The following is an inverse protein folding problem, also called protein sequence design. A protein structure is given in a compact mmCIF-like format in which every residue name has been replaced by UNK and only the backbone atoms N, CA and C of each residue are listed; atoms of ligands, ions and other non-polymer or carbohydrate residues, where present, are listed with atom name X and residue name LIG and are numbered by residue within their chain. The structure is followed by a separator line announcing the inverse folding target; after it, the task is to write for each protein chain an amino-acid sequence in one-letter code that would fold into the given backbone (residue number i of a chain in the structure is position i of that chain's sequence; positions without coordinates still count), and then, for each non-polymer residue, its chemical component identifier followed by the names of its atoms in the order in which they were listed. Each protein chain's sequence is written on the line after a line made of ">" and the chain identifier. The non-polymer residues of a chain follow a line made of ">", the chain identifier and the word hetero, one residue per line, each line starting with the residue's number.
data_IF_713059987736
#
_entry.id   IF_713059987736
#
_cell.length_a   1.000
_cell.length_b   1.000
_cell.length_c   1.000
_cell.angle_alpha   90.00
_cell.angle_beta   90.00
_cell.angle_gamma   90.00
#
_symmetry.space_group_name_H-M   'P 1'
#
loop_
_entity.id
_entity.type
_entity.pdbx_description
1 polymer ?
#
# COMPACT_ATOMS: atom_id res chain seq x y z
N UNK A 1 28.90 -7.99 5.22
CA UNK A 1 28.56 -7.42 4.04
C UNK A 1 27.08 -6.48 4.12
N UNK A 2 26.45 -6.96 4.65
CA UNK A 2 25.21 -6.35 5.39
C UNK A 2 26.02 -5.19 6.35
N UNK A 3 26.38 -5.01 6.93
CA UNK A 3 27.31 -4.45 8.25
C UNK A 3 27.65 -3.29 7.60
N UNK A 4 28.69 -3.68 6.63
CA UNK A 4 29.12 -2.47 5.89
C UNK A 4 28.27 -1.97 4.89
N UNK A 5 27.33 -2.34 4.43
CA UNK A 5 26.10 -1.59 3.86
C UNK A 5 25.27 -0.77 4.92
N UNK A 6 25.27 -1.30 6.07
CA UNK A 6 24.47 -0.30 7.06
C UNK A 6 25.32 1.12 7.26
N UNK A 7 26.42 0.59 7.15
CA UNK A 7 27.42 1.96 7.34
C UNK A 7 27.21 3.04 6.32
N UNK A 8 27.54 1.83 5.09
CA UNK A 8 27.79 2.95 3.65
C UNK A 8 26.03 3.49 3.61
N UNK A 9 25.04 3.09 3.79
CA UNK A 9 23.81 3.99 3.62
C UNK A 9 23.43 5.23 4.21
N UNK A 10 24.17 5.01 6.12
CA UNK A 10 24.10 6.40 6.57
C UNK A 10 24.84 7.51 5.94
N UNK A 11 25.50 7.41 4.70
CA UNK A 11 26.32 8.87 4.11
C UNK A 11 26.32 8.58 2.79
N UNK A 12 25.90 7.43 2.42
CA UNK A 12 25.15 7.23 0.83
C UNK A 12 24.52 8.32 0.13
N UNK A 13 24.88 9.36 -1.17
CA UNK A 13 24.05 10.45 -1.35
C UNK A 13 23.91 11.82 -0.82
N UNK A 14 24.69 11.66 0.61
CA UNK A 14 24.43 12.65 1.28
C UNK A 14 25.98 13.55 1.72
N UNK A 15 26.36 13.54 0.49
CA UNK A 15 27.98 14.00 0.73
C UNK A 15 27.32 15.73 0.84
N UNK A 16 26.64 16.07 0.08
CA UNK A 16 26.41 17.52 -0.63
C UNK A 16 25.68 18.03 0.58
N UNK A 17 24.76 17.15 1.75
CA UNK A 17 23.82 17.77 2.48
C UNK A 17 24.13 18.29 3.73
N UNK A 18 22.81 18.55 3.96
CA UNK A 18 23.63 19.84 5.33
C UNK A 18 23.64 19.10 6.45
N UNK A 19 23.10 17.57 6.64
CA UNK A 19 23.27 16.68 8.01
C UNK A 19 24.47 15.50 7.37
N UNK A 20 25.05 15.59 5.88
CA UNK A 20 25.99 14.81 6.16
C UNK A 20 25.91 13.41 6.56
N UNK A 21 24.26 12.88 6.60
CA UNK A 21 24.27 11.61 6.71
C UNK A 21 22.62 11.53 6.19
N UNK A 22 22.31 10.25 5.83
CA UNK A 22 20.61 9.54 5.70
C UNK A 22 19.64 10.10 6.87
N UNK A 23 18.94 10.30 7.22
CA UNK A 23 17.94 10.62 8.41
C UNK A 23 17.49 8.84 8.82
N UNK A 24 16.92 8.35 7.48
CA UNK A 24 16.84 6.84 8.06
C UNK A 24 16.59 6.07 6.35
N UNK A 25 16.82 4.87 6.88
CA UNK A 25 16.69 4.15 5.80
C UNK A 25 15.69 2.49 6.05
N UNK A 26 15.18 2.19 4.76
CA UNK A 26 14.44 0.73 4.95
C UNK A 26 15.27 -0.36 4.26
N UNK A 27 14.59 -1.65 4.64
CA UNK A 27 14.52 -2.35 3.93
C UNK A 27 13.45 -3.67 4.15
N UNK A 28 13.25 -4.70 2.92
CA UNK A 28 11.98 -5.64 3.09
C UNK A 28 12.92 -7.23 3.37
N UNK A 29 12.89 -7.72 4.93
CA UNK A 29 13.83 -8.50 5.62
C UNK A 29 12.78 -10.35 4.83
N UNK A 30 13.56 -11.27 4.28
CA UNK A 30 12.99 -12.42 4.20
C UNK A 30 13.67 -13.14 4.71
N UNK A 31 14.13 -13.07 6.16
CA UNK A 31 15.03 -14.15 6.88
C UNK A 31 14.24 -13.68 8.18
N UNK A 32 12.98 -12.75 8.38
CA UNK A 32 12.39 -12.88 9.83
C UNK A 32 12.89 -11.30 10.55
N UNK A 33 12.38 -11.38 11.88
CA UNK A 33 12.81 -9.84 12.13
C UNK A 33 14.13 -9.59 12.72
N UNK A 34 14.66 -10.69 13.24
CA UNK A 34 15.63 -10.51 14.51
C UNK A 34 17.21 -10.52 13.58
N UNK A 35 17.14 -10.42 12.18
CA UNK A 35 18.74 -10.85 11.71
C UNK A 35 18.76 -9.01 11.04
N UNK A 36 18.54 -8.34 10.84
CA UNK A 36 18.43 -6.97 10.32
C UNK A 36 18.27 -6.13 11.64
N UNK A 37 17.42 -6.13 12.63
CA UNK A 37 17.24 -5.86 13.87
C UNK A 37 18.77 -5.37 14.86
N UNK A 38 19.82 -6.44 14.63
CA UNK A 38 20.69 -6.52 15.30
C UNK A 38 21.82 -5.63 14.56
N UNK A 39 21.40 -4.90 13.33
CA UNK A 39 21.99 -4.17 12.67
C UNK A 39 21.32 -2.67 12.53
N UNK A 40 20.72 -2.21 13.55
CA UNK A 40 19.78 -0.93 13.41
C UNK A 40 18.19 -1.36 12.56
N UNK A 41 18.59 -1.98 11.76
CA UNK A 41 16.70 -1.39 11.05
C UNK A 41 15.80 -2.94 12.07
N UNK A 42 15.32 -2.15 13.06
CA UNK A 42 14.05 -2.73 13.51
C UNK A 42 12.59 -2.91 12.73
N UNK A 43 12.46 -3.74 12.80
CA UNK A 43 11.11 -4.67 12.49
C UNK A 43 9.87 -3.47 12.72
N UNK A 44 9.16 -3.21 11.68
CA UNK A 44 7.85 -2.30 11.88
C UNK A 44 6.64 -3.71 11.60
N UNK A 45 5.85 -3.37 11.67
CA UNK A 45 4.25 -3.63 11.66
C UNK A 45 4.25 -4.04 10.20
N UNK A 46 4.34 -5.39 10.10
CA UNK A 46 3.94 -6.13 8.82
C UNK A 46 2.97 -7.27 8.96
N UNK A 47 1.85 -6.25 8.86
CA UNK A 47 0.72 -7.53 8.49
C UNK A 47 -0.10 -7.35 6.80
N UNK A 48 -0.42 -8.41 6.70
CA UNK A 48 -2.33 -8.36 5.16
C UNK A 48 -2.90 -8.96 5.78
N UNK A 49 -4.15 -8.62 5.06
CA UNK A 49 -5.32 -9.45 4.56
C UNK A 49 -5.83 -9.69 3.39
N UNK A 50 -6.20 -10.96 3.47
CA UNK A 50 -6.63 -11.42 1.68
C UNK A 50 -8.00 -11.49 1.65
N UNK A 51 -8.13 -11.52 0.58
CA UNK A 51 -9.38 -11.27 -0.69
C UNK A 51 -9.61 -12.18 -1.46
N UNK A 52 -10.56 -13.29 -2.28
CA UNK A 52 -10.05 -14.18 -2.95
C UNK A 52 -10.66 -13.21 -3.88
N UNK A 53 -10.55 -14.14 -5.24
CA UNK A 53 -10.93 -13.39 -6.50
C UNK A 53 -12.48 -13.72 -6.71
N UNK A 54 -13.10 -13.00 -7.58
CA UNK A 54 -14.62 -12.56 -7.50
C UNK A 54 -14.93 -12.86 -8.94
N UNK A 55 -15.95 -14.05 -9.81
CA UNK A 55 -16.05 -13.99 -10.57
C UNK A 55 -17.75 -12.92 -10.61
N UNK A 56 -17.85 -12.34 -12.31
CA UNK A 56 -19.15 -11.01 -12.36
C UNK A 56 -20.35 -12.27 -11.98
N UNK A 57 -20.01 -13.39 -12.17
CA UNK A 57 -21.19 -14.07 -12.32
C UNK A 57 -21.72 -14.57 -10.83
N UNK A 58 -20.76 -14.82 -9.92
CA UNK A 58 -21.01 -14.90 -9.09
C UNK A 58 -21.41 -13.46 -7.81
N UNK A 59 -20.59 -12.32 -8.74
CA UNK A 59 -20.54 -10.98 -8.09
C UNK A 59 -21.71 -10.58 -7.55
N UNK A 60 -22.59 -11.43 -8.15
CA UNK A 60 -24.14 -10.48 -8.14
C UNK A 60 -24.87 -11.04 -6.55
N UNK A 61 -23.76 -11.78 -5.95
CA UNK A 61 -24.53 -12.01 -4.62
C UNK A 61 -24.12 -10.53 -3.71
N UNK A 62 -25.49 -9.91 -3.05
CA UNK A 62 -25.55 -8.67 -2.64
C UNK A 62 -24.82 -8.67 -1.20
N UNK A 63 -23.67 -8.56 -1.19
CA UNK A 63 -23.26 -8.20 -0.05
C UNK A 63 -24.12 -6.86 0.78
N UNK A 64 -24.73 -7.47 2.11
CA UNK A 64 -25.84 -7.32 2.21
C UNK A 64 -25.95 -5.17 3.33
N UNK A 65 -26.25 -4.75 2.69
CA UNK A 65 -26.51 -3.34 2.74
C UNK A 65 -25.26 -2.02 1.79
N UNK A 66 -24.56 -3.13 1.32
CA UNK A 66 -23.63 -1.78 0.10
C UNK A 66 -23.79 -1.96 -1.08
N UNK A 67 -23.64 -0.97 -2.00
CA UNK A 67 -24.04 -1.24 -3.52
C UNK A 67 -22.68 -1.23 -4.31
N UNK A 68 -21.85 -2.65 -4.32
CA UNK A 68 -20.82 -2.86 -4.60
C UNK A 68 -20.86 -2.15 -6.33
N UNK A 69 -21.50 -1.54 -6.96
CA UNK A 69 -22.17 -1.17 -8.22
C UNK A 69 -21.69 0.54 -8.28
N UNK A 70 -21.47 1.15 -7.19
CA UNK A 70 -21.16 2.68 -7.17
C UNK A 70 -19.47 2.77 -7.26
N UNK A 71 -18.89 2.14 -7.65
CA UNK A 71 -17.15 2.50 -7.80
C UNK A 71 -16.82 1.68 -9.00
N UNK A 72 -16.00 3.26 -9.44
CA UNK A 72 -15.74 2.78 -11.15
C UNK A 72 -13.95 2.64 -11.02
N UNK A 73 -14.02 1.86 -12.56
CA UNK A 73 -12.60 1.96 -12.70
C UNK A 73 -11.66 2.89 -12.76
N UNK A 74 -10.32 2.97 -12.26
CA UNK A 74 -8.97 4.04 -12.58
C UNK A 74 -8.37 3.47 -13.48
N UNK A 75 -7.82 4.43 -14.89
CA UNK A 75 -6.75 4.42 -15.75
C UNK A 75 -5.87 4.95 -14.85
N UNK A 76 -4.51 4.42 -15.49
CA UNK A 76 -3.30 5.27 -14.76
C UNK A 76 -3.63 6.35 -14.95
N UNK A 77 -3.86 7.58 -15.54
CA UNK A 77 -4.49 8.96 -15.85
C UNK A 77 -5.26 9.44 -14.61
N UNK A 78 -6.60 8.57 -14.49
CA UNK A 78 -7.24 8.86 -13.21
C UNK A 78 -6.68 9.04 -11.83
N UNK A 79 -5.94 7.60 -11.60
CA UNK A 79 -4.63 7.55 -10.34
C UNK A 79 -3.90 8.62 -9.97
N UNK A 80 -3.49 8.97 -11.44
CA UNK A 80 -2.39 10.26 -11.29
C UNK A 80 -3.14 11.74 -11.02
N UNK A 81 -4.51 11.34 -11.40
CA UNK A 81 -5.63 12.96 -10.76
C UNK A 81 -5.80 12.92 -9.75
N UNK A 82 -6.03 12.17 -9.61
CA UNK A 82 -6.58 11.66 -7.98
C UNK A 82 -5.83 11.34 -6.81
N UNK A 83 -4.93 10.58 -7.48
CA UNK A 83 -4.12 10.00 -5.47
C UNK A 83 -2.80 10.71 -5.91
N UNK A 84 -2.01 11.56 -7.25
CA UNK A 84 -1.09 11.82 -6.80
C UNK A 84 -0.96 13.08 -7.25
N UNK A 85 -1.97 14.07 -7.88
CA UNK A 85 -1.91 15.55 -8.05
C UNK A 85 -1.37 16.26 -6.99
N UNK A 86 -0.89 18.09 -7.47
CA UNK A 86 0.06 18.48 -6.32
C UNK A 86 -0.99 18.36 -5.21
N UNK A 87 -2.19 18.98 -5.22
CA UNK A 87 -2.97 18.86 -4.25
C UNK A 87 -3.28 17.58 -3.20
N UNK A 88 -3.10 16.49 -3.64
CA UNK A 88 -3.19 15.18 -2.98
C UNK A 88 -2.11 15.28 -2.59
N UNK A 89 -1.00 15.35 -3.00
CA UNK A 89 0.24 14.96 -1.96
C UNK A 89 0.71 16.32 -1.25
N UNK A 90 -0.26 17.58 -1.24
CA UNK A 90 -0.02 18.86 -0.36
C UNK A 90 -0.60 18.45 0.57
N UNK A 91 -1.68 17.53 0.27
CA UNK A 91 -2.56 17.06 1.57
C UNK A 91 -2.19 15.59 2.03
N UNK A 92 -1.28 14.63 1.94
CA UNK A 92 -0.33 14.20 2.46
C UNK A 92 0.41 14.26 3.35
N UNK A 93 1.63 15.64 2.77
CA UNK A 93 2.45 16.30 3.95
C UNK A 93 1.68 17.10 4.86
N UNK A 94 0.41 18.10 5.00
CA UNK A 94 -0.30 18.19 5.53
C UNK A 94 -0.58 17.83 7.33
N UNK A 95 -1.06 15.85 6.44
CA UNK A 95 -1.87 14.77 7.42
C UNK A 95 -0.42 14.90 8.33
N UNK A 96 0.69 14.68 7.56
CA UNK A 96 2.29 14.28 8.22
C UNK A 96 2.52 15.97 9.17
N UNK A 97 2.31 16.96 8.51
CA UNK A 97 2.84 18.18 9.57
C UNK A 97 2.05 18.13 10.49
N UNK A 98 0.68 17.62 10.67
CA UNK A 98 -0.36 17.62 11.62
C UNK A 98 -0.14 16.63 12.80
N UNK A 99 0.08 15.56 12.22
CA UNK A 99 0.55 13.96 13.10
C UNK A 99 1.78 14.77 14.25
N UNK A 100 2.68 15.55 13.17
CA UNK A 100 4.10 15.67 13.73
C UNK A 100 3.47 16.88 14.99
N UNK A 101 2.83 17.68 14.54
CA UNK A 101 2.34 18.96 15.75
C UNK A 101 1.66 18.24 17.12
N UNK A 102 1.41 17.17 16.95
CA UNK A 102 0.48 16.49 17.86
C UNK A 102 1.39 15.01 18.49
N UNK A 103 2.64 14.96 18.37
CA UNK A 103 3.80 14.36 18.82
C UNK A 103 5.01 14.29 18.93
N UNK A 104 5.15 14.41 19.79
CA UNK A 104 6.98 14.53 20.41
C UNK A 104 7.94 13.07 19.00
N UNK A 105 7.54 12.11 19.02
CA UNK A 105 7.73 10.90 17.75
C UNK A 105 7.89 11.53 15.99
N UNK A 106 8.72 11.56 15.55
CA UNK A 106 9.39 12.11 14.22
C UNK A 106 8.50 10.95 13.41
N UNK A 107 7.66 11.65 12.27
CA UNK A 107 6.99 10.81 11.55
C UNK A 107 7.48 10.96 10.08
N UNK A 108 7.36 9.55 9.24
CA UNK A 108 7.83 9.16 8.17
C UNK A 108 7.03 8.86 7.21
N UNK A 109 6.93 8.57 5.99
CA UNK A 109 6.45 8.05 4.74
C UNK A 109 6.86 8.48 3.31
N UNK A 110 6.70 7.32 2.79
CA UNK A 110 7.50 7.41 1.43
C UNK A 110 6.33 8.25 0.48
N UNK A 111 6.44 8.84 -0.24
CA UNK A 111 5.24 9.58 -0.88
C UNK A 111 4.66 9.19 -1.72
N UNK A 112 3.09 8.61 -1.94
CA UNK A 112 2.92 8.20 -3.03
C UNK A 112 2.57 8.85 -3.97
N UNK A 113 3.43 9.19 -5.03
CA UNK A 113 3.68 10.04 -6.22
C UNK A 113 3.52 9.00 -7.46
N UNK A 114 3.51 9.40 -8.62
CA UNK A 114 2.75 8.86 -10.06
C UNK A 114 4.43 7.97 -10.17
N UNK A 115 5.49 8.53 -10.08
CA UNK A 115 6.65 8.12 -10.63
C UNK A 115 6.82 6.78 -9.48
N UNK A 116 6.26 6.14 -8.09
CA UNK A 116 6.42 5.63 -7.34
C UNK A 116 5.49 4.59 -8.05
N UNK A 117 4.32 5.09 -7.96
CA UNK A 117 2.99 4.16 -8.38
C UNK A 117 3.41 3.51 -9.95
N UNK A 118 3.85 4.30 -10.55
CA UNK A 118 4.00 3.68 -12.88
C UNK A 118 5.31 2.62 -12.40
N UNK A 119 6.06 2.88 -11.52
CA UNK A 119 6.99 1.57 -11.45
C UNK A 119 7.00 0.22 -11.14
N UNK A 120 5.90 0.44 -10.25
CA UNK A 120 4.75 -1.31 -9.77
C UNK A 120 4.34 -1.64 -10.94
N UNK A 121 3.62 -0.65 -12.01
CA UNK A 121 3.01 -0.96 -13.45
C UNK A 121 3.78 -1.46 -14.46
N UNK A 122 4.84 -1.07 -14.61
CA UNK A 122 5.54 -0.95 -15.49
C UNK A 122 6.35 -2.33 -16.02
N UNK A 123 6.85 -3.01 -14.88
CA UNK A 123 6.73 -4.54 -14.68
C UNK A 123 5.36 -5.33 -14.93
N UNK A 124 3.98 -4.95 -14.73
CA UNK A 124 3.11 -6.14 -15.11
C UNK A 124 2.68 -5.47 -16.69
N UNK A 125 3.27 -4.19 -16.86
CA UNK A 125 2.53 -4.44 -18.01
C UNK A 125 3.72 -5.17 -19.60
N UNK A 126 5.08 -4.74 -19.09
CA UNK A 126 5.74 -5.75 -19.37
C UNK A 126 5.70 -7.11 -19.82
N UNK A 127 4.87 -7.81 -18.84
CA UNK A 127 4.57 -9.70 -18.35
C UNK A 127 3.55 -9.57 -18.86
N UNK A 128 2.48 -8.93 -19.13
CA UNK A 128 1.07 -9.49 -19.61
C UNK A 128 1.06 -9.30 -21.01
N UNK A 129 2.13 -8.50 -21.52
CA UNK A 129 2.11 -9.15 -23.18
C UNK A 129 2.59 -10.35 -23.64
N UNK A 130 3.20 -10.44 -22.40
CA UNK A 130 3.93 -12.09 -22.91
C UNK A 130 3.33 -13.28 -22.34
N UNK A 131 2.49 -13.41 -21.07
CA UNK A 131 2.17 -14.35 -20.49
C UNK A 131 0.45 -14.54 -21.43
N UNK A 132 -0.43 -13.14 -21.42
CA UNK A 132 -1.46 -12.77 -22.27
C UNK A 132 -1.89 -11.85 -23.35
N UNK A 133 -0.92 -12.41 -24.03
CA UNK A 133 -0.90 -11.75 -25.62
C UNK A 133 -1.68 -11.35 -26.31
N UNK A 134 -3.10 -12.07 -26.20
CA UNK A 134 -4.70 -11.22 -26.41
C UNK A 134 -5.07 -10.65 -25.54
N UNK A 135 -5.00 -10.40 -24.42
CA UNK A 135 -5.29 -9.09 -23.38
C UNK A 135 -4.48 -8.22 -23.69
N UNK A 136 -3.14 -8.16 -24.14
CA UNK A 136 -2.37 -6.77 -24.16
C UNK A 136 -1.92 -6.27 -22.71
N UNK A 137 -1.90 -4.83 -22.57
CA UNK A 137 -1.35 -4.46 -20.93
C UNK A 137 -2.73 -3.82 -20.28
N UNK A 138 -3.00 -4.28 -18.80
CA UNK A 138 -3.71 -3.79 -18.02
C UNK A 138 -4.17 -2.45 -17.77
N UNK A 139 -5.33 -2.14 -18.51
CA UNK A 139 -5.72 -0.49 -18.34
C UNK A 139 -6.07 -0.18 -16.88
N UNK A 140 -7.01 -1.51 -15.97
CA UNK A 140 -7.88 -0.45 -14.96
C UNK A 140 -6.48 -0.79 -14.24
N UNK A 141 -6.31 0.35 -13.25
CA UNK A 141 -4.88 0.54 -12.36
C UNK A 141 -5.39 0.91 -10.91
N UNK A 142 -7.09 0.91 -10.95
CA UNK A 142 -7.27 1.70 -9.71
C UNK A 142 -8.97 1.27 -9.41
N UNK A 143 -10.14 1.46 -8.50
CA UNK A 143 -11.04 2.11 -8.77
C UNK A 143 -11.41 3.07 -7.54
N UNK A 144 -12.87 3.69 -8.19
CA UNK A 144 -13.06 4.65 -6.94
C UNK A 144 -14.48 4.63 -6.67
N UNK A 145 -14.77 5.58 -5.65
CA UNK A 145 -16.05 6.55 -5.40
C UNK A 145 -16.11 7.75 -5.58
N UNK A 146 -16.22 8.54 -6.55
CA UNK A 146 -15.37 9.51 -6.37
C UNK A 146 -16.42 10.66 -5.54
N UNK A 147 -17.68 9.90 -5.55
CA UNK A 147 -19.05 11.11 -4.62
C UNK A 147 -18.49 11.17 -2.59
N UNK A 148 -17.80 10.29 -2.59
CA UNK A 148 -16.92 9.55 -1.47
C UNK A 148 -15.91 9.70 -1.48
N UNK A 149 -15.29 10.44 -2.01
CA UNK A 149 -13.39 10.67 -2.16
C UNK A 149 -12.76 9.04 -1.39
N UNK A 150 -13.47 8.28 -1.87
CA UNK A 150 -12.40 6.94 -1.72
C UNK A 150 -11.77 6.19 -3.02
N UNK A 151 -10.42 6.06 -3.09
CA UNK A 151 -9.57 5.55 -4.10
C UNK A 151 -8.48 4.44 -3.62
N UNK A 152 -8.39 3.78 -4.53
CA UNK A 152 -7.74 2.55 -4.44
C UNK A 152 -7.07 2.16 -5.96
N UNK A 153 -5.82 1.92 -5.62
CA UNK A 153 -5.08 1.47 -6.58
C UNK A 153 -3.69 0.48 -6.69
N UNK A 154 -3.61 -0.58 -7.74
CA UNK A 154 -3.25 -1.37 -7.42
C UNK A 154 -2.08 -2.20 -8.47
N UNK A 155 -1.82 -2.93 -8.12
CA UNK A 155 -0.87 -3.71 -9.09
C UNK A 155 -0.43 -5.18 -9.31
N UNK A 156 -0.55 -6.32 -10.54
CA UNK A 156 -0.33 -7.83 -10.84
C UNK A 156 0.99 -7.87 -10.55
N UNK A 157 0.86 -8.59 -9.39
CA UNK A 157 2.36 -9.61 -9.56
C UNK A 157 2.07 -10.85 -10.50
N UNK A 158 3.06 -11.16 -11.04
CA UNK A 158 3.21 -12.44 -11.73
C UNK A 158 3.97 -13.18 -11.18
N UNK A 159 3.77 -13.98 -10.37
CA UNK A 159 4.84 -15.03 -9.69
C UNK A 159 5.15 -16.23 -10.64
N UNK A 160 6.26 -16.80 -9.31
CA UNK A 160 7.05 -17.99 -10.34
C UNK A 160 5.67 -19.60 -9.94
N UNK A 161 5.11 -19.25 -9.12
CA UNK A 161 3.59 -20.49 -8.96
C UNK A 161 2.41 -19.61 -9.11
N UNK A 162 1.25 -20.45 -9.25
CA UNK A 162 -0.04 -20.03 -9.31
C UNK A 162 -0.72 -19.47 -7.71
N UNK A 163 0.06 -19.76 -6.67
CA UNK A 163 -0.09 -18.89 -5.21
C UNK A 163 0.67 -17.57 -5.15
N UNK A 164 1.53 -17.70 -5.98
CA UNK A 164 2.73 -16.29 -6.22
C UNK A 164 2.08 -14.76 -6.78
N UNK A 165 0.79 -15.56 -7.56
CA UNK A 165 0.07 -14.44 -8.58
C UNK A 165 -0.84 -13.93 -7.48
N UNK A 166 -0.76 -13.01 -7.31
CA UNK A 166 -1.51 -11.78 -6.43
C UNK A 166 -1.73 -10.67 -6.87
N UNK A 167 -2.81 -9.74 -6.74
CA UNK A 167 -2.71 -8.32 -6.90
C UNK A 167 -2.60 -7.69 -5.59
N UNK A 168 -1.68 -6.93 -5.64
CA UNK A 168 -1.99 -5.84 -4.86
C UNK A 168 -2.22 -4.93 -4.47
N UNK A 169 -3.35 -4.21 -3.83
CA UNK A 169 -3.16 -3.21 -3.43
C UNK A 169 -2.21 -2.44 -2.81
N UNK A 170 -1.60 -1.29 -3.77
CA UNK A 170 -0.59 -0.29 -4.22
C UNK A 170 -0.91 0.54 -2.67
N UNK A 171 -2.11 1.40 -2.32
CA UNK A 171 -2.49 2.55 -1.85
C UNK A 171 -4.02 2.93 -1.67
N UNK A 172 -4.58 2.78 -0.63
CA UNK A 172 -5.64 3.43 -0.59
C UNK A 172 -5.69 4.96 -0.08
N UNK A 173 -6.88 5.88 -0.32
CA UNK A 173 -6.99 7.03 0.23
C UNK A 173 -8.33 7.28 -0.13
N UNK A 174 -8.50 7.92 1.29
CA UNK A 174 -9.55 8.19 1.93
C UNK A 174 -9.44 9.19 3.36
N UNK A 175 -10.64 9.56 3.03
CA UNK A 175 -10.94 11.08 4.48
C UNK A 175 -10.84 10.15 5.97
N UNK A 176 -9.91 10.47 6.82
CA UNK A 176 -10.52 9.50 8.02
C UNK A 176 -11.53 10.16 8.67
N UNK A 177 -12.49 9.64 9.32
CA UNK A 177 -14.02 9.58 9.63
C UNK A 177 -14.20 10.20 10.96
N UNK A 178 -14.83 10.88 10.98
CA UNK A 178 -15.28 12.02 12.21
C UNK A 178 -16.35 11.28 12.81
N UNK A 179 -17.14 10.74 12.36
CA UNK A 179 -18.78 10.61 12.70
C UNK A 179 -18.67 8.93 12.03
N UNK A 180 -19.37 7.98 13.29
CA UNK A 180 -20.35 7.05 13.09
C UNK A 180 -21.12 6.81 11.41
N UNK A 181 -21.53 8.09 10.66
CA UNK A 181 -22.37 7.77 9.98
C UNK A 181 -20.66 8.30 8.31
N UNK A 182 -20.35 8.66 8.48
CA UNK A 182 -19.12 8.84 7.94
C UNK A 182 -18.25 8.19 7.53
N UNK A 183 -17.75 7.15 8.70
CA UNK A 183 -17.42 5.90 8.63
C UNK A 183 -17.87 4.65 8.06
N UNK A 184 -19.40 4.99 8.30
CA UNK A 184 -20.25 3.65 7.63
C UNK A 184 -19.75 4.21 5.91
N UNK A 185 -20.13 5.58 5.33
CA UNK A 185 -19.97 5.55 4.25
C UNK A 185 -18.77 5.59 3.12
N UNK A 186 -17.68 5.47 3.81
CA UNK A 186 -16.33 5.17 3.71
C UNK A 186 -15.45 3.99 3.48
N UNK A 187 -16.73 2.91 4.39
CA UNK A 187 -16.23 1.38 4.68
C UNK A 187 -17.13 0.90 3.24
N UNK A 188 -18.14 1.44 3.52
CA UNK A 188 -19.18 1.04 2.38
C UNK A 188 -18.52 1.33 0.76
N UNK A 189 -17.87 2.11 0.19
CA UNK A 189 -16.98 3.07 -0.62
C UNK A 189 -16.26 2.00 -0.89
N UNK A 190 -15.45 2.28 0.08
CA UNK A 190 -13.90 0.93 0.64
C UNK A 190 -13.98 -0.54 0.02
N UNK A 191 -15.01 -0.79 0.47
CA UNK A 191 -15.64 -2.33 0.30
C UNK A 191 -16.04 -2.19 -1.47
N UNK A 192 -16.72 -1.12 -2.11
CA UNK A 192 -17.31 -1.11 -3.51
C UNK A 192 -15.92 -1.70 -4.04
N UNK A 193 -14.57 -0.65 -3.87
CA UNK A 193 -13.72 -0.62 -4.53
C UNK A 193 -12.59 -1.67 -4.47
N UNK A 194 -12.76 -2.51 -3.19
CA UNK A 194 -11.74 -3.60 -2.90
C UNK A 194 -12.27 -5.13 -4.02
N UNK A 195 -13.88 -4.41 -4.26
CA UNK A 195 -14.54 -5.67 -4.90
C UNK A 195 -14.48 -5.69 -6.41
N UNK A 196 -14.27 -4.52 -6.79
CA UNK A 196 -13.62 -3.99 -8.02
C UNK A 196 -12.17 -5.06 -8.10
N UNK A 197 -11.45 -5.06 -7.03
CA UNK A 197 -9.77 -5.11 -6.88
C UNK A 197 -10.04 -6.59 -7.52
N UNK A 198 -11.16 -7.42 -6.66
CA UNK A 198 -11.82 -9.01 -6.81
C UNK A 198 -11.72 -9.42 -8.24
N UNK A 199 -12.78 -8.72 -9.11
CA UNK A 199 -13.49 -8.75 -10.20
C UNK A 199 -12.03 -8.38 -11.22
N UNK A 200 -11.12 -7.18 -10.99
CA UNK A 200 -9.83 -7.55 -11.60
C UNK A 200 -9.13 -8.61 -11.27
N UNK A 201 -8.80 -8.96 -10.07
CA UNK A 201 -7.88 -10.47 -9.64
C UNK A 201 -8.64 -11.49 -10.42
N UNK A 202 -9.64 -11.70 -10.48
CA UNK A 202 -10.78 -12.85 -11.31
C UNK A 202 -10.06 -13.08 -12.99
N UNK A 203 -10.21 -11.49 -13.43
CA UNK A 203 -9.87 -11.41 -14.92
C UNK A 203 -8.89 -11.84 -15.28
N UNK A 204 -7.44 -11.34 -14.38
CA UNK A 204 -6.05 -11.70 -14.64
C UNK A 204 -5.82 -13.00 -14.05
N UNK A 205 -6.18 -13.36 -13.57
CA UNK A 205 -5.94 -15.59 -13.21
C UNK A 205 -5.21 -15.11 -12.35
N UNK A 206 -5.11 -13.79 -11.21
CA UNK A 206 -4.38 -13.44 -9.55
C UNK A 206 -5.82 -14.51 -8.94
N UNK A 207 -4.46 -15.42 -7.67
CA UNK A 207 -5.04 -16.24 -6.95
C UNK A 207 -5.86 -15.46 -5.69
N UNK A 208 -5.47 -14.06 -5.32
CA UNK A 208 -6.31 -13.58 -4.37
C UNK A 208 -5.44 -12.09 -4.21
N UNK A 209 -5.96 -10.70 -3.72
CA UNK A 209 -6.10 -9.25 -3.54
C UNK A 209 -5.59 -9.45 -2.29
N UNK A 210 -4.16 -8.64 -2.30
CA UNK A 210 -3.97 -8.40 -0.87
C UNK A 210 -3.42 -7.14 0.02
N UNK A 211 -4.02 -6.65 0.41
CA UNK A 211 -3.72 -5.51 1.38
C UNK A 211 -2.71 -5.44 2.23
N UNK A 212 -1.73 -4.64 2.26
CA UNK A 212 -0.77 -4.70 3.00
C UNK A 212 -1.08 -3.69 4.20
N UNK A 213 -0.90 -3.86 5.84
CA UNK A 213 -0.80 -3.18 6.85
C UNK A 213 -2.27 -2.47 6.96
N UNK A 214 -3.46 -3.09 6.66
CA UNK A 214 -4.84 -2.68 6.79
C UNK A 214 -5.24 -1.66 7.88
N UNK A 215 -5.69 -0.53 7.52
CA UNK A 215 -6.15 0.20 8.72
C UNK A 215 -7.47 -0.02 9.38
N UNK A 216 -7.95 0.06 10.74
CA UNK A 216 -9.29 -0.57 11.10
C UNK A 216 -10.26 -0.70 10.20
N UNK A 217 -10.68 0.45 9.21
CA UNK A 217 -11.51 1.00 8.68
C UNK A 217 -11.17 -0.11 7.40
N UNK A 218 -10.54 -0.18 6.98
CA UNK A 218 -10.12 -1.02 5.64
C UNK A 218 -10.40 -1.96 6.20
N UNK A 219 -10.14 -2.66 7.25
CA UNK A 219 -10.50 -4.15 7.59
C UNK A 219 -12.40 -3.99 7.57
N UNK A 220 -12.83 -3.27 8.27
CA UNK A 220 -14.18 -3.46 8.56
C UNK A 220 -14.98 -3.32 6.84
N UNK A 221 -14.41 -2.79 5.85
CA UNK A 221 -14.45 -3.16 4.84
C UNK A 221 -14.27 -4.73 4.00
N UNK A 222 -13.14 -4.90 4.47
CA UNK A 222 -12.76 -6.45 4.33
C UNK A 222 -13.76 -7.27 4.31
N UNK A 223 -13.78 -7.14 5.64
CA UNK A 223 -15.44 -8.04 6.40
C UNK A 223 -16.65 -7.93 5.74
N UNK A 224 -16.90 -6.93 5.19
CA UNK A 224 -18.00 -6.98 4.72
C UNK A 224 -17.83 -7.96 2.90
N UNK A 225 -17.01 -8.16 2.56
CA UNK A 225 -16.56 -8.76 1.58
C UNK A 225 -16.55 -10.14 1.51
N UNK A 226 -15.64 -10.05 2.94
CA UNK A 226 -15.39 -11.70 3.26
C UNK A 226 -15.39 -11.52 5.06
N UNK A 227 -16.63 -12.07 5.30
CA UNK A 227 -16.78 -11.92 6.77
C UNK A 227 -15.51 -12.75 7.88
N UNK A 228 -14.96 -14.25 7.08
CA UNK A 228 -13.62 -15.15 7.74
C UNK A 228 -12.51 -14.21 7.42
N UNK A 229 -12.19 -13.16 6.37
CA UNK A 229 -10.97 -12.94 6.54
C UNK A 229 -10.15 -12.24 7.50
N UNK A 230 -9.54 -12.46 8.00
CA UNK A 230 -8.24 -12.57 9.21
C UNK A 230 -7.12 -11.79 8.62
N UNK A 231 -6.49 -10.44 9.74
CA UNK A 231 -5.60 -10.00 9.97
C UNK A 231 -4.39 -10.99 9.75
N UNK A 232 -3.67 -11.46 9.19
CA UNK A 232 -2.14 -12.21 9.28
C UNK A 232 -1.32 -11.11 9.16
N UNK A 233 -0.27 -11.72 10.58
CA UNK A 233 0.87 -11.14 10.71
C UNK A 233 2.13 -12.02 10.21
N UNK A 234 2.94 -11.00 9.74
CA UNK A 234 4.35 -11.91 8.91
C UNK A 234 5.45 -12.10 10.00
N UNK A 235 5.90 -13.26 10.17
CA UNK A 235 7.09 -12.99 11.03
C UNK A 235 8.72 -13.47 10.37
N UNK A 236 8.05 -13.86 9.09
CA UNK A 236 9.07 -14.96 8.34
C UNK A 236 9.34 -13.88 7.03
N UNK A 237 8.89 -13.55 6.13
CA UNK A 237 9.28 -12.95 4.93
C UNK A 237 8.50 -11.59 5.16
N UNK A 238 9.59 -10.82 4.15
CA UNK A 238 8.78 -9.60 3.77
C UNK A 238 8.18 -8.68 4.75
N UNK A 239 9.45 -8.70 6.23
CA UNK A 239 9.23 -7.35 6.98
C UNK A 239 9.90 -6.23 6.98
N UNK A 240 9.04 -5.48 6.99
CA UNK A 240 9.39 -3.84 6.88
C UNK A 240 10.19 -3.61 8.17
N UNK A 241 11.44 -3.20 7.43
CA UNK A 241 12.45 -3.31 8.39
C UNK A 241 12.75 -1.36 7.90
N UNK A 242 12.89 -0.84 9.47
CA UNK A 242 13.72 0.94 9.22
C UNK A 242 14.85 1.24 10.29
N UNK A 243 15.83 1.20 9.73
CA UNK A 243 16.64 2.13 10.66
C UNK A 243 17.04 3.48 10.40
N UNK A 244 16.47 3.62 11.89
CA UNK A 244 16.45 5.13 12.46
C UNK A 244 18.05 5.88 12.86
N UNK A 245 18.18 7.23 11.97
CA UNK A 245 19.53 7.90 12.37
C UNK A 245 18.50 9.52 12.92
N UNK A 246 17.84 9.46 13.32
CA UNK A 246 17.55 10.59 13.66
C UNK A 246 17.63 11.11 15.05
N UNK A 247 18.38 10.45 16.03
CA UNK A 247 18.92 10.90 17.25
C UNK A 247 19.80 11.28 17.38
N UNK A 248 20.84 10.54 16.29
CA UNK A 248 21.94 11.24 15.82
C UNK A 248 21.81 12.65 15.49
N UNK A 249 21.15 13.04 14.62
CA UNK A 249 20.70 14.32 14.21
C UNK A 249 19.69 15.70 15.16
N UNK A 250 19.51 15.18 16.19
CA UNK A 250 18.74 15.48 16.99
C UNK A 250 16.89 15.90 16.60
N UNK A 251 16.34 14.74 15.80
CA UNK A 251 15.59 14.71 15.36
C UNK A 251 14.24 13.72 16.42
N UNK A 252 14.92 13.11 17.47
CA UNK A 252 14.69 12.44 18.27
C UNK A 252 14.78 10.76 18.72
N UNK A 253 14.21 10.22 19.29
CA UNK A 253 14.78 8.87 19.09
C UNK A 253 14.04 7.36 18.77
N UNK A 254 12.69 8.11 18.57
CA UNK A 254 11.73 7.02 17.72
C UNK A 254 11.09 7.39 16.48
N UNK A 255 10.42 6.54 15.95
CA UNK A 255 9.88 7.12 14.39
C UNK A 255 8.68 6.41 14.19
N UNK A 256 7.50 7.17 13.70
CA UNK A 256 6.44 6.64 13.03
C UNK A 256 6.43 6.34 11.77
N UNK A 257 6.19 5.09 11.03
CA UNK A 257 6.15 5.04 9.60
C UNK A 257 5.00 5.30 9.33
N UNK A 258 4.21 6.00 8.58
CA UNK A 258 3.27 6.47 8.29
C UNK A 258 2.88 5.77 6.61
N UNK A 259 1.64 5.27 6.63
CA UNK A 259 1.41 4.42 5.50
C UNK A 259 2.32 3.62 4.67
N UNK A 260 3.02 2.66 5.29
CA UNK A 260 3.41 1.00 4.98
C UNK A 260 3.00 0.27 4.26
N UNK A 261 2.34 0.88 3.52
CA UNK A 261 1.66 -0.11 2.22
C UNK A 261 2.87 -0.37 1.00
N UNK A 262 2.27 -1.27 0.12
CA UNK A 262 2.73 -2.05 -1.11
C UNK A 262 3.43 -0.89 -1.94
N UNK A 263 2.83 0.04 -1.77
CA UNK A 263 3.59 0.77 -2.88
C UNK A 263 4.99 1.40 -2.90
N UNK A 264 5.37 1.32 -0.99
CA UNK A 264 6.85 1.53 -0.55
C UNK A 264 7.39 0.16 -0.94
N UNK A 265 7.15 -0.65 -1.88
CA UNK A 265 8.43 -1.89 -2.32
C UNK A 265 8.65 -1.64 -3.49
N UNK A 266 9.55 -1.19 -3.72
CA UNK A 266 9.91 -0.15 -5.47
C UNK A 266 11.60 -1.82 -5.48
#
# INVERSE_FOLDING_TARGET
>A
MITELAKRLDTWQQEDSVRKRGVFSVLYSDIGKSFYTERGWKAFPSSHISLPPVSKDKGKQSVSGADLGMAGGMQADDVRRFMCSNAALEKYQQILREASHNSKRAKVAFMPDYAALSWHWAREEFYSKILFPGKGEPKVKGACVESRKVFICWNRNFGNTEKDNVLFILRTLYEEPRSPAEEKAVVEALAATLYCAQLEAHEWGRSRVDIWNPTPVVEKAVKMLSPTAQVEHREQTSICSLKWNGKQLGLGEDVDWYWNEKYAWC
#
